data_IF_270389586915
#
_entry.id   IF_270389586915
#
_cell.length_a   1.000
_cell.length_b   1.000
_cell.length_c   1.000
_cell.angle_alpha   90.00
_cell.angle_beta   90.00
_cell.angle_gamma   90.00
#
_symmetry.space_group_name_H-M   'P 1'
#
loop_
_entity.id
_entity.type
_entity.pdbx_description
1 polymer ?
#
# COMPACT_ATOMS: atom_id res chain seq x y z
N UNK A 1 -4.98 14.15 -10.13
CA UNK A 1 -5.59 13.93 -8.73
C UNK A 1 -4.49 14.24 -7.59
N UNK A 2 -4.91 15.20 -6.52
CA UNK A 2 -4.03 15.24 -6.06
C UNK A 2 -4.11 13.95 -4.79
N UNK A 3 -2.78 13.65 -3.95
CA UNK A 3 -2.65 12.27 -3.24
C UNK A 3 -2.98 13.11 -2.01
N UNK A 4 -4.03 12.85 -1.46
CA UNK A 4 -4.63 13.73 -0.16
C UNK A 4 -4.20 13.13 1.09
N UNK A 5 -4.02 11.41 0.96
CA UNK A 5 -3.95 11.00 1.92
C UNK A 5 -2.02 10.99 2.17
N UNK A 6 -1.01 10.95 1.12
CA UNK A 6 0.22 11.62 1.25
C UNK A 6 0.10 13.06 2.03
N UNK A 7 -0.42 14.12 1.39
CA UNK A 7 -0.40 15.21 1.95
C UNK A 7 -0.50 15.41 2.99
N UNK A 8 -1.36 14.81 3.39
CA UNK A 8 -1.49 15.06 4.89
C UNK A 8 -0.84 14.25 5.83
N UNK A 9 -0.44 12.84 5.60
CA UNK A 9 0.86 11.95 6.07
C UNK A 9 1.41 12.83 6.42
N UNK A 10 2.44 12.98 5.16
CA UNK A 10 3.60 14.48 5.07
C UNK A 10 3.38 15.41 6.22
N UNK A 11 2.96 16.13 6.04
CA UNK A 11 2.05 17.36 6.71
C UNK A 11 2.78 17.33 8.33
N UNK A 12 1.51 15.72 8.67
CA UNK A 12 1.46 15.48 9.85
C UNK A 12 2.70 15.26 10.87
N UNK A 13 2.88 14.43 9.95
CA UNK A 13 4.51 13.50 10.42
C UNK A 13 5.54 14.54 10.49
N UNK A 14 5.54 16.01 9.83
CA UNK A 14 6.76 16.84 9.94
C UNK A 14 5.73 17.85 10.94
N UNK A 15 4.69 17.84 11.66
CA UNK A 15 4.38 18.73 12.53
C UNK A 15 3.88 20.35 12.01
N UNK A 16 4.03 20.28 10.50
CA UNK A 16 3.25 21.05 9.77
C UNK A 16 1.56 22.04 9.77
N UNK A 17 1.71 22.66 10.10
CA UNK A 17 0.44 23.29 10.36
C UNK A 17 -0.56 23.96 8.63
N UNK A 18 -1.77 23.61 8.18
CA UNK A 18 -1.83 23.87 7.56
C UNK A 18 -2.17 24.97 6.76
N UNK A 19 -2.07 26.69 7.57
CA UNK A 19 -2.14 28.00 7.51
C UNK A 19 0.00 27.93 6.92
N UNK A 20 0.58 27.25 7.58
CA UNK A 20 1.91 27.15 6.83
C UNK A 20 2.45 26.73 5.46
N UNK A 21 1.29 25.53 5.33
CA UNK A 21 1.16 24.75 3.96
C UNK A 21 0.87 26.04 3.15
N UNK A 22 -0.27 26.24 3.64
CA UNK A 22 -1.06 27.20 2.62
C UNK A 22 -0.13 28.64 1.93
N UNK A 23 0.67 29.22 2.91
CA UNK A 23 1.62 30.22 2.66
C UNK A 23 2.89 29.31 1.71
N UNK A 24 3.51 28.43 1.80
CA UNK A 24 4.24 27.64 0.91
C UNK A 24 3.54 27.75 -0.47
N UNK A 25 2.26 27.20 -0.93
CA UNK A 25 1.87 27.81 -1.86
C UNK A 25 0.68 28.65 -2.52
N UNK A 26 1.05 29.57 -1.85
CA UNK A 26 0.78 30.93 -1.65
C UNK A 26 -1.10 31.19 -1.93
N UNK A 27 -2.14 30.69 -1.32
CA UNK A 27 -3.32 30.10 -1.65
C UNK A 27 -3.88 30.60 0.02
N UNK A 28 -5.28 30.78 0.38
CA UNK A 28 -5.81 31.08 1.50
C UNK A 28 -5.76 29.74 2.42
N UNK A 29 -5.78 29.58 3.95
CA UNK A 29 -5.93 28.09 4.07
C UNK A 29 -7.00 27.67 4.06
N UNK A 30 -8.51 28.08 3.91
CA UNK A 30 -9.65 27.37 3.51
C UNK A 30 -9.31 26.48 1.89
N UNK A 31 -8.63 27.04 0.99
CA UNK A 31 -8.38 26.47 -0.10
C UNK A 31 -7.26 25.42 0.14
N UNK A 32 -6.50 25.42 1.26
CA UNK A 32 -5.30 24.28 1.48
C UNK A 32 -6.12 23.48 1.84
N UNK A 33 -6.80 23.81 2.32
CA UNK A 33 -8.23 22.28 3.15
C UNK A 33 -8.73 21.33 2.20
N UNK A 34 -9.24 22.64 1.01
CA UNK A 34 -10.25 21.72 0.31
C UNK A 34 -9.35 20.71 -0.43
N UNK A 35 -7.97 21.36 -1.06
CA UNK A 35 -6.70 20.53 -1.61
C UNK A 35 -6.69 19.32 -0.72
N UNK A 36 -6.48 19.58 0.56
CA UNK A 36 -6.12 18.29 1.19
C UNK A 36 -6.95 17.47 1.29
N UNK A 37 -8.26 17.30 0.76
CA UNK A 37 -10.04 16.89 0.28
C UNK A 37 -9.74 16.44 -0.43
N UNK A 38 -8.57 16.76 -1.35
CA UNK A 38 -9.07 16.61 -2.95
C UNK A 38 -9.94 17.20 -3.74
N UNK A 39 -10.62 18.34 -3.06
CA UNK A 39 -11.38 19.53 -3.69
C UNK A 39 -10.59 20.50 -4.56
N UNK A 40 -10.28 20.55 -5.75
CA UNK A 40 -9.38 21.13 -6.69
C UNK A 40 -8.26 20.85 -7.20
N UNK A 41 -7.84 21.67 -7.89
CA UNK A 41 -5.95 21.27 -8.60
C UNK A 41 -5.40 21.94 -8.19
N UNK A 42 -3.85 21.72 -8.17
CA UNK A 42 -2.25 22.57 -8.07
C UNK A 42 -2.37 23.45 -9.48
N UNK A 43 -1.89 24.28 -9.59
CA UNK A 43 -0.72 24.50 -10.70
C UNK A 43 0.27 24.04 -10.64
N UNK A 44 1.29 23.76 -11.73
CA UNK A 44 2.42 23.94 -12.16
C UNK A 44 3.15 24.06 -11.15
N UNK A 45 3.63 25.70 -10.61
CA UNK A 45 3.93 26.43 -9.73
C UNK A 45 3.63 25.88 -8.40
N UNK A 46 2.58 25.66 -7.72
CA UNK A 46 2.02 25.39 -6.30
C UNK A 46 2.52 23.79 -6.08
N UNK A 47 2.55 23.08 -7.23
CA UNK A 47 3.35 21.45 -7.04
C UNK A 47 4.55 21.44 -6.57
N UNK A 48 5.46 22.42 -7.61
CA UNK A 48 6.78 22.55 -7.63
C UNK A 48 7.40 23.27 -6.21
N UNK A 49 6.42 23.82 -5.70
CA UNK A 49 6.66 24.87 -4.31
C UNK A 49 6.40 23.69 -3.08
N UNK A 50 5.15 22.97 -3.70
CA UNK A 50 4.91 21.76 -2.40
C UNK A 50 6.16 20.65 -2.47
N UNK A 51 6.81 20.16 -3.54
CA UNK A 51 7.41 19.15 -3.63
C UNK A 51 8.83 19.40 -3.03
N UNK A 52 9.36 20.65 -3.24
CA UNK A 52 10.28 21.25 -2.64
C UNK A 52 10.46 21.32 -1.14
N UNK A 53 9.01 21.61 -0.76
CA UNK A 53 8.98 21.80 0.82
C UNK A 53 8.84 20.38 1.42
N UNK A 54 8.13 19.36 0.55
CA UNK A 54 8.41 18.53 1.46
C UNK A 54 9.29 17.31 1.27
N UNK A 55 9.95 18.00 0.50
CA UNK A 55 11.44 17.11 -0.90
C UNK A 55 11.09 15.43 -1.20
N UNK A 56 9.83 15.91 -2.06
CA UNK A 56 9.45 14.85 -2.73
C UNK A 56 9.42 14.80 -3.91
N UNK A 57 8.96 14.02 -4.99
CA UNK A 57 8.92 14.31 -6.22
C UNK A 57 7.03 14.84 -6.23
N UNK A 58 7.24 15.60 -7.39
CA UNK A 58 5.85 16.12 -7.57
C UNK A 58 4.56 15.05 -8.27
N UNK A 59 5.31 13.56 -8.79
CA UNK A 59 4.58 12.35 -9.25
C UNK A 59 3.62 12.12 -7.94
N UNK A 60 5.23 12.36 -6.63
CA UNK A 60 4.43 11.85 -4.96
C UNK A 60 3.31 12.64 -4.81
N UNK A 61 2.83 13.68 -5.25
CA UNK A 61 1.66 14.44 -4.69
C UNK A 61 0.72 14.49 -5.97
N UNK A 62 0.99 13.63 -7.32
CA UNK A 62 -0.08 13.86 -8.10
C UNK A 62 -0.36 11.89 -8.07
N UNK A 63 -1.73 11.93 -7.68
CA UNK A 63 -2.17 10.66 -8.46
C UNK A 63 -2.89 10.25 -9.56
N UNK A 64 -1.65 9.49 -10.48
CA UNK A 64 -3.01 9.97 -12.09
C UNK A 64 -3.60 7.93 -11.91
N UNK A 65 -2.98 7.56 -10.79
CA UNK A 65 -4.35 5.91 -10.80
C UNK A 65 -5.18 6.23 -9.36
N UNK A 66 -5.82 6.13 -8.81
CA UNK A 66 -6.57 6.07 -7.46
C UNK A 66 -6.72 4.65 -7.13
N UNK A 67 -6.13 4.40 -6.22
CA UNK A 67 -6.48 2.95 -5.26
C UNK A 67 -7.44 2.47 -5.12
N UNK A 68 -8.18 1.34 -5.78
CA UNK A 68 -9.18 0.56 -5.87
C UNK A 68 -9.06 0.16 -3.98
N UNK A 69 -9.84 1.33 -2.92
CA UNK A 69 -9.93 0.75 -1.84
C UNK A 69 -10.64 -0.21 -1.66
N UNK A 70 -11.83 -0.65 -2.19
CA UNK A 70 -12.26 -1.95 -2.18
C UNK A 70 -11.66 -3.43 -2.91
N UNK A 71 -11.54 -2.90 -3.68
CA UNK A 71 -10.24 -4.30 -4.36
C UNK A 71 -9.19 -4.59 -3.53
N UNK A 72 -8.41 -3.34 -3.06
CA UNK A 72 -7.52 -3.66 -2.21
C UNK A 72 -7.90 -3.97 -0.35
N UNK A 73 -9.27 -3.89 -0.33
CA UNK A 73 -9.90 -4.29 1.06
C UNK A 73 -9.78 -5.97 0.93
N UNK A 74 -10.61 -6.36 0.28
CA UNK A 74 -10.58 -7.72 -0.76
C UNK A 74 -9.49 -8.24 -0.99
N UNK A 75 -8.46 -8.29 -1.44
CA UNK A 75 -7.16 -8.97 -1.31
C UNK A 75 -6.47 -8.60 -0.03
N UNK A 76 -6.64 -7.92 0.78
CA UNK A 76 -6.10 -8.27 2.23
C UNK A 76 -7.00 -9.18 3.21
N UNK A 77 -8.36 -9.21 3.50
CA UNK A 77 -8.52 -10.33 3.78
C UNK A 77 -8.30 -11.41 3.02
N UNK A 78 -8.85 -11.54 1.86
CA UNK A 78 -8.23 -12.93 0.66
C UNK A 78 -7.16 -13.36 1.32
N UNK A 79 -5.76 -12.69 1.53
CA UNK A 79 -4.68 -12.69 1.57
C UNK A 79 -4.43 -13.53 3.19
N UNK A 80 -5.19 -13.00 4.39
CA UNK A 80 -5.40 -13.65 5.51
C UNK A 80 -5.89 -14.76 5.67
N UNK A 81 -7.20 -14.86 4.84
CA UNK A 81 -7.84 -16.10 4.50
C UNK A 81 -6.74 -17.14 4.09
N UNK A 82 -6.18 -16.90 3.14
CA UNK A 82 -5.11 -18.10 2.39
C UNK A 82 -3.79 -17.94 3.14
N UNK A 83 -3.30 -16.99 3.74
CA UNK A 83 -1.72 -17.31 3.48
C UNK A 83 -1.67 -16.66 5.59
N UNK A 84 -3.09 -17.18 6.32
CA UNK A 84 -2.15 -17.08 7.48
C UNK A 84 -2.07 -18.54 8.04
N UNK A 85 -0.77 -18.73 9.13
CA UNK A 85 -0.77 -20.04 9.87
C UNK A 85 -2.05 -20.91 10.56
N UNK A 86 -1.60 -22.30 10.66
CA UNK A 86 -2.76 -23.19 11.20
C UNK A 86 -3.50 -22.35 11.88
N UNK A 87 -2.50 -21.14 12.74
CA UNK A 87 -3.94 -20.89 14.13
C UNK A 87 -4.63 -19.57 13.84
N UNK A 88 -4.67 -19.85 12.44
CA UNK A 88 -5.70 -18.49 11.83
C UNK A 88 -5.16 -17.25 11.58
N UNK A 89 -4.10 -16.81 12.31
CA UNK A 89 -3.08 -15.12 12.49
C UNK A 89 -1.84 -15.03 11.66
N UNK A 90 -1.86 -14.27 10.73
CA UNK A 90 -0.83 -13.96 10.05
C UNK A 90 0.21 -12.24 10.95
N UNK A 91 1.49 -12.59 11.15
CA UNK A 91 2.28 -11.56 10.79
C UNK A 91 2.00 -9.87 10.07
N UNK A 92 1.77 -8.77 10.87
CA UNK A 92 1.38 -7.62 9.78
C UNK A 92 2.59 -7.13 8.54
N UNK A 93 3.70 -7.70 9.16
CA UNK A 93 5.02 -7.78 8.22
C UNK A 93 4.59 -8.23 7.04
N UNK A 94 4.26 -9.74 7.26
CA UNK A 94 3.99 -10.73 6.27
C UNK A 94 3.01 -10.51 5.83
N UNK A 95 1.98 -10.00 6.08
CA UNK A 95 1.11 -9.74 5.20
C UNK A 95 0.81 -8.35 4.26
N UNK A 96 1.70 -7.70 4.48
CA UNK A 96 2.14 -6.22 3.65
C UNK A 96 3.03 -7.04 2.00
N UNK A 97 3.99 -7.81 2.56
CA UNK A 97 4.57 -8.32 1.22
C UNK A 97 3.71 -9.62 0.82
N UNK A 98 2.65 -10.17 0.91
CA UNK A 98 1.82 -10.80 0.60
C UNK A 98 1.08 -9.87 -0.49
N UNK A 99 0.81 -8.58 -0.46
CA UNK A 99 -0.16 -7.28 -0.79
C UNK A 99 0.74 -7.11 -2.19
N UNK A 100 1.92 -6.81 -1.80
CA UNK A 100 3.31 -6.77 -2.89
C UNK A 100 3.53 -7.46 -4.09
N UNK A 101 3.11 -8.68 -3.23
CA UNK A 101 4.09 -10.07 -4.32
C UNK A 101 2.77 -10.13 -5.11
N UNK A 102 1.50 -10.14 -4.71
CA UNK A 102 0.14 -9.82 -5.38
C UNK A 102 -0.06 -8.59 -6.42
N UNK A 103 0.43 -7.51 -6.04
CA UNK A 103 -0.02 -6.50 -7.42
C UNK A 103 1.29 -6.56 -8.29
N UNK A 104 2.84 -6.91 -7.51
CA UNK A 104 3.65 -6.96 -8.80
C UNK A 104 3.59 -8.40 -9.48
N UNK A 105 3.38 -8.91 -9.07
CA UNK A 105 3.22 -10.55 -9.61
C UNK A 105 1.97 -10.20 -10.58
N UNK A 106 0.85 -9.84 -10.12
CA UNK A 106 -0.23 -9.82 -11.22
C UNK A 106 0.74 -8.39 -12.19
N UNK A 107 0.92 -7.97 -12.26
CA UNK A 107 1.97 -6.61 -13.05
C UNK A 107 2.35 -7.10 -14.14
N UNK A 108 3.04 -8.32 -13.50
CA UNK A 108 4.02 -9.11 -14.57
C UNK A 108 3.40 -10.17 -15.46
N UNK A 109 2.55 -10.22 -15.63
CA UNK A 109 1.58 -10.85 -16.27
C UNK A 109 0.61 -9.82 -17.24
N UNK A 110 0.25 -8.91 -16.92
CA UNK A 110 -1.12 -8.14 -17.40
C UNK A 110 -0.87 -6.88 -18.05
N UNK A 111 0.59 -6.58 -17.33
CA UNK A 111 1.27 -4.91 -17.37
C UNK A 111 0.28 -4.13 -16.66
N UNK A 112 -0.97 -4.42 -16.09
CA UNK A 112 -1.77 -3.56 -15.03
C UNK A 112 -1.70 -4.24 -13.63
N UNK A 113 -1.59 -2.86 -12.77
CA UNK A 113 -1.75 -3.38 -11.25
C UNK A 113 -3.24 -3.91 -10.93
N UNK A 114 -3.42 -5.00 -10.01
CA UNK A 114 -4.69 -4.89 -9.68
C UNK A 114 -5.15 -4.26 -8.43
N UNK A 115 -4.66 -3.37 -7.60
CA UNK A 115 -4.95 -2.28 -6.91
C UNK A 115 -4.76 -0.60 -7.21
N UNK A 116 -3.44 -0.66 -8.05
CA UNK A 116 -2.67 0.59 -8.71
C UNK A 116 -2.25 1.19 -6.96
N UNK A 117 -1.70 0.69 -5.88
CA UNK A 117 -1.44 1.80 -4.84
C UNK A 117 -0.11 1.24 -4.92
N UNK A 118 0.29 2.11 -4.53
CA UNK A 118 1.80 3.08 -4.37
C UNK A 118 2.53 2.49 -3.40
N UNK A 119 4.22 1.56 -3.82
CA UNK A 119 4.27 1.14 -3.10
C UNK A 119 6.00 1.55 -2.40
N UNK A 120 6.17 2.22 -0.97
CA UNK A 120 8.07 2.50 -1.05
C UNK A 120 8.77 1.88 -0.23
N UNK A 121 9.93 1.84 -0.78
CA UNK A 121 10.90 1.00 -0.13
C UNK A 121 11.09 1.52 1.26
N UNK A 122 11.10 1.02 2.13
CA UNK A 122 11.09 0.83 3.46
C UNK A 122 11.99 0.05 4.18
N UNK A 123 12.65 -0.09 5.41
CA UNK A 123 13.68 -0.95 5.45
C UNK A 123 13.39 -2.56 6.08
N UNK A 124 11.72 -2.75 5.92
CA UNK A 124 11.49 -4.25 6.27
C UNK A 124 10.95 -4.25 4.76
N UNK A 125 11.29 -3.96 3.61
CA UNK A 125 11.09 -4.33 2.31
C UNK A 125 9.23 -3.16 1.72
N UNK A 126 9.18 -3.65 0.74
CA UNK A 126 8.11 -3.06 0.15
C UNK A 126 6.84 -2.65 0.85
N UNK A 127 6.39 -1.46 0.81
CA UNK A 127 4.89 -1.38 1.57
C UNK A 127 4.18 -0.68 0.83
N UNK A 128 2.86 -0.70 1.07
CA UNK A 128 2.19 0.10 -0.02
C UNK A 128 1.68 1.28 1.10
N UNK A 129 1.38 2.84 0.48
CA UNK A 129 1.14 4.10 1.06
C UNK A 129 -0.35 3.66 2.43
N UNK A 130 -1.25 3.34 1.56
CA UNK A 130 -2.20 2.73 1.66
C UNK A 130 -2.46 1.99 3.08
N UNK A 131 -1.06 0.91 2.84
CA UNK A 131 -1.57 -0.34 4.22
C UNK A 131 -2.55 -0.39 5.33
N UNK A 132 -1.74 0.74 6.26
CA UNK A 132 -1.89 0.58 7.76
C UNK A 132 -3.10 1.39 7.56
N UNK A 133 -3.80 2.58 7.33
CA UNK A 133 -5.26 2.62 6.67
C UNK A 133 -5.97 1.79 6.88
N UNK A 134 -5.97 1.02 5.65
CA UNK A 134 -6.39 -0.39 5.17
C UNK A 134 -6.79 -1.38 6.35
N UNK A 135 -5.46 -1.12 7.46
CA UNK A 135 -5.94 -2.39 8.44
C UNK A 135 -6.58 -1.78 9.17
N UNK A 136 -6.60 -0.12 9.49
CA UNK A 136 -7.09 0.48 10.50
C UNK A 136 -8.90 0.30 10.17
N UNK A 137 -9.16 0.07 8.81
CA UNK A 137 -10.56 0.76 8.29
C UNK A 137 -11.00 -1.19 8.54
N UNK A 138 -10.59 -2.13 8.26
CA UNK A 138 -10.82 -3.22 8.13
C UNK A 138 -10.88 -3.22 9.74
N UNK A 139 -10.28 -3.35 11.09
CA UNK A 139 -10.41 -3.54 12.06
C UNK A 139 -11.73 -2.46 12.69
N UNK A 140 -12.02 -1.57 12.43
CA UNK A 140 -12.83 -0.52 12.70
C UNK A 140 -14.14 -1.21 12.31
N UNK A 141 -14.16 -1.75 11.04
CA UNK A 141 -15.23 -2.74 10.81
C UNK A 141 -15.73 -4.24 11.07
N UNK A 142 -14.59 -4.56 12.26
CA UNK A 142 -15.11 -5.76 12.78
C UNK A 142 -14.74 -6.57 12.17
N UNK A 143 -13.82 -6.31 10.66
CA UNK A 143 -13.50 -7.47 9.97
C UNK A 143 -11.97 -8.69 10.34
N UNK A 144 -11.48 -7.46 10.95
CA UNK A 144 -10.08 -8.03 11.53
C UNK A 144 -9.82 -8.22 12.89
N UNK A 145 -9.32 -9.22 13.45
CA UNK A 145 -8.58 -8.51 14.93
C UNK A 145 -7.28 -8.65 14.84
N UNK A 146 -6.33 -7.58 15.56
CA UNK A 146 -5.01 -7.30 16.41
C UNK A 146 -4.59 -7.37 17.05
N UNK A 147 -3.96 -8.70 17.68
CA UNK A 147 -3.02 -9.20 18.71
C UNK A 147 -1.66 -9.04 18.56
N UNK A 148 -1.31 -8.38 19.71
CA UNK A 148 -0.12 -7.87 19.89
C UNK A 148 0.92 -9.13 20.67
N UNK A 149 1.45 -9.43 19.83
CA UNK A 149 2.07 -10.85 20.26
C UNK A 149 3.93 -10.35 20.45
N UNK A 150 4.58 -10.03 21.80
CA UNK A 150 5.75 -9.83 21.99
C UNK A 150 6.32 -8.49 21.05
N UNK A 151 6.58 -8.20 19.75
CA UNK A 151 6.96 -7.01 19.24
C UNK A 151 6.23 -6.89 17.88
N UNK A 152 5.59 -7.90 17.89
CA UNK A 152 5.35 -8.45 16.35
C UNK A 152 3.22 -8.25 16.30
N UNK A 153 2.51 -7.59 15.56
CA UNK A 153 1.25 -7.38 15.30
C UNK A 153 0.28 -8.51 14.54
N UNK A 154 -0.31 -9.71 15.05
CA UNK A 154 -0.75 -10.40 14.95
C UNK A 154 -1.94 -10.63 13.93
N UNK A 155 -2.90 -10.31 12.76
CA UNK A 155 -3.93 -10.18 12.22
C UNK A 155 -4.54 -11.62 12.15
N UNK A 156 -6.00 -11.36 12.26
CA UNK A 156 -6.72 -12.22 12.21
C UNK A 156 -8.23 -12.13 11.75
N UNK A 157 -8.93 -13.42 10.58
CA UNK A 157 -10.19 -12.95 10.31
C UNK A 157 -11.08 -13.34 11.72
N UNK A 158 -11.84 -12.21 11.65
CA UNK A 158 -13.27 -12.37 12.76
C UNK A 158 -14.16 -13.40 12.28
N UNK A 159 -15.40 -13.80 12.47
CA UNK A 159 -16.44 -14.49 12.00
C UNK A 159 -17.27 -13.83 10.73
N UNK A 160 -17.28 -12.35 11.15
CA UNK A 160 -17.60 -11.25 10.00
C UNK A 160 -16.91 -11.99 9.03
N UNK A 161 -15.58 -11.74 9.12
CA UNK A 161 -14.63 -11.30 7.68
C UNK A 161 -14.27 -12.42 7.30
N UNK A 162 -14.84 -13.68 7.70
CA UNK A 162 -14.87 -14.94 6.51
C UNK A 162 -16.05 -15.27 5.98
N UNK A 163 -16.86 -14.03 6.45
CA UNK A 163 -18.27 -14.53 5.64
C UNK A 163 -17.86 -13.91 4.18
N UNK A 164 -17.04 -12.51 4.15
CA UNK A 164 -17.07 -11.42 3.22
C UNK A 164 -17.16 -12.12 2.01
N UNK A 165 -17.92 -11.35 1.11
CA UNK A 165 -17.89 -11.99 -0.41
C UNK A 165 -16.92 -11.22 -1.00
N UNK A 166 -15.92 -11.32 -1.42
CA UNK A 166 -15.00 -10.59 -2.45
C UNK A 166 -15.66 -9.78 -3.86
N UNK A 167 -16.75 -9.26 -4.15
CA UNK A 167 -17.30 -8.23 -5.13
C UNK A 167 -16.64 -7.18 -5.99
N UNK A 168 -15.35 -7.67 -5.16
CA UNK A 168 -14.86 -6.36 -6.31
C UNK A 168 -13.35 -6.88 -6.78
N UNK A 169 -13.34 -8.29 -6.91
CA UNK A 169 -12.37 -8.83 -7.61
C UNK A 169 -13.08 -9.79 -8.57
N UNK A 170 -12.34 -10.09 -9.98
CA UNK A 170 -12.68 -10.88 -10.26
C UNK A 170 -12.31 -12.38 -10.07
N UNK A 171 -12.50 -13.65 -10.77
CA UNK A 171 -12.37 -14.30 -10.60
C UNK A 171 -10.54 -14.98 -11.03
N UNK A 172 -9.83 -14.54 -11.75
CA UNK A 172 -8.83 -14.76 -12.13
C UNK A 172 -7.75 -13.75 -11.31
N UNK A 173 -7.84 -12.46 -10.71
CA UNK A 173 -7.30 -11.75 -9.46
C UNK A 173 -7.64 -12.38 -8.33
N UNK A 174 -9.15 -13.24 -8.27
CA UNK A 174 -8.83 -13.94 -6.92
C UNK A 174 -8.05 -15.09 -6.70
N UNK A 175 -8.09 -15.90 -7.85
CA UNK A 175 -7.09 -17.13 -7.91
C UNK A 175 -6.20 -16.70 -7.75
N UNK A 176 -5.46 -15.92 -8.63
CA UNK A 176 -3.99 -15.32 -8.22
C UNK A 176 -3.83 -14.71 -6.80
N UNK A 177 -4.55 -13.66 -6.27
CA UNK A 177 -4.54 -14.00 -5.02
C UNK A 177 -4.43 -14.96 -4.09
N UNK A 178 -5.24 -16.28 -3.94
CA UNK A 178 -5.33 -17.38 -3.63
C UNK A 178 -3.51 -18.03 -4.08
N UNK A 179 -3.06 -18.22 -4.95
CA UNK A 179 -1.92 -18.89 -5.45
C UNK A 179 -1.00 -17.97 -4.91
N UNK A 180 -0.59 -16.86 -4.71
CA UNK A 180 0.14 -16.21 -4.09
C UNK A 180 0.25 -16.39 -2.06
N UNK A 181 -0.78 -16.35 -2.26
CA UNK A 181 -0.99 -16.36 -0.56
C UNK A 181 -0.97 -17.63 0.15
N UNK A 182 -1.06 -18.71 -0.42
CA UNK A 182 -0.70 -20.08 -0.77
C UNK A 182 0.54 -20.37 -0.26
N UNK A 183 1.35 -20.16 -1.48
CA UNK A 183 2.79 -20.15 -1.83
C UNK A 183 3.73 -19.66 -0.53
N UNK A 184 2.86 -18.80 -0.32
CA UNK A 184 3.67 -18.29 1.54
C UNK A 184 3.16 -18.94 2.74
N UNK A 185 1.81 -19.60 2.58
CA UNK A 185 1.81 -20.08 3.77
C UNK A 185 2.49 -20.96 4.43
N UNK A 186 2.91 -21.00 5.59
CA UNK A 186 3.68 -21.70 6.20
C UNK A 186 5.30 -21.41 6.52
N UNK A 187 5.54 -20.22 5.35
CA UNK A 187 7.02 -19.44 4.84
C UNK A 187 7.20 -18.97 6.63
N UNK A 188 7.95 -18.21 7.10
CA UNK A 188 8.53 -17.57 7.90
C UNK A 188 8.43 -15.70 7.75
N UNK A 189 7.60 -15.01 8.35
CA UNK A 189 8.21 -13.65 8.22
C UNK A 189 9.38 -13.15 7.59
N UNK A 190 10.61 -13.92 7.99
CA UNK A 190 11.77 -13.67 7.43
C UNK A 190 12.78 -13.91 6.16
N UNK A 191 11.75 -14.61 5.68
CA UNK A 191 11.88 -15.74 4.34
C UNK A 191 11.41 -14.70 3.13
N UNK A 192 9.71 -14.08 3.52
CA UNK A 192 9.16 -12.86 2.58
C UNK A 192 9.89 -12.00 2.33
N UNK A 193 10.56 -11.51 3.83
CA UNK A 193 10.97 -9.75 3.65
C UNK A 193 12.32 -10.39 2.68
N UNK A 194 12.68 -11.55 2.74
CA UNK A 194 14.46 -11.75 2.45
C UNK A 194 14.00 -11.75 0.57
N UNK A 195 13.08 -12.85 0.59
CA UNK A 195 12.19 -12.53 -1.12
C UNK A 195 12.58 -11.13 -1.25
N UNK A 196 12.01 -10.58 -1.25
CA UNK A 196 10.93 -9.09 -1.25
C UNK A 196 12.13 -8.32 -1.32
N UNK A 197 13.04 -8.40 -0.93
CA UNK A 197 14.52 -7.14 -0.40
C UNK A 197 15.66 -7.60 -1.63
N UNK A 198 15.26 -9.34 -2.41
CA UNK A 198 16.30 -9.96 -3.28
C UNK A 198 15.99 -9.32 -4.67
N UNK A 199 14.44 -8.81 -4.95
CA UNK A 199 13.84 -8.53 -6.24
C UNK A 199 14.39 -6.81 -7.00
N UNK A 200 14.32 -7.36 -7.87
CA UNK A 200 15.26 -5.80 -8.80
C UNK A 200 14.13 -4.86 -8.47
N UNK A 201 13.28 -4.38 -8.22
CA UNK A 201 12.29 -3.06 -7.92
C UNK A 201 12.75 -2.81 -6.53
N UNK A 202 12.68 -3.67 -5.45
CA UNK A 202 13.41 -3.34 -4.36
C UNK A 202 14.96 -2.90 -4.08
N UNK A 203 16.02 -3.76 -4.93
CA UNK A 203 17.24 -3.21 -4.89
C UNK A 203 17.48 -2.06 -5.68
N UNK A 204 16.92 -1.94 -7.06
CA UNK A 204 17.04 -0.35 -7.45
C UNK A 204 16.90 0.97 -7.11
N UNK A 205 15.78 1.09 -6.59
CA UNK A 205 15.26 2.14 -5.85
C UNK A 205 15.83 1.97 -4.43
N UNK A 206 15.89 3.53 -3.62
CA UNK A 206 16.32 4.32 -2.82
C UNK A 206 15.66 4.28 -1.90
N UNK A 207 16.07 3.78 -0.88
CA UNK A 207 15.14 4.32 0.97
C UNK A 207 14.05 5.29 0.85
N UNK A 208 12.77 5.20 1.37
CA UNK A 208 11.61 6.36 0.73
C UNK A 208 11.29 6.37 -0.83
N UNK A 209 11.70 5.74 -1.54
CA UNK A 209 11.33 6.41 -2.62
C UNK A 209 10.41 5.30 -3.59
N UNK A 210 9.14 5.52 -4.11
CA UNK A 210 7.76 5.01 -4.46
C UNK A 210 8.81 3.90 -5.57
N UNK A 211 8.35 2.73 -5.65
CA UNK A 211 8.94 1.38 -6.38
C UNK A 211 7.74 0.95 -7.81
N UNK A 212 8.51 1.89 -9.15
CA UNK A 212 7.72 1.81 -10.30
C UNK A 212 7.47 0.13 -10.40
N UNK A 213 6.30 -0.41 -10.71
CA UNK A 213 5.46 -1.62 -10.92
C UNK A 213 7.03 -2.10 -12.42
N UNK A 214 6.91 -1.39 -13.08
CA UNK A 214 7.59 -1.61 -14.60
C UNK A 214 8.51 -2.63 -14.25
N UNK A 215 9.08 -1.94 -12.60
CA UNK A 215 10.63 -2.62 -12.73
C UNK A 215 10.63 -4.08 -12.21
N UNK A 216 9.32 -4.94 -12.17
CA UNK A 216 9.26 -6.23 -12.23
C UNK A 216 9.29 -6.90 -13.41
N UNK A 217 8.98 -6.08 -14.38
CA UNK A 217 9.01 -6.99 -15.83
C UNK A 217 10.96 -7.55 -16.30
N UNK A 218 11.64 -6.48 -15.53
CA UNK A 218 12.92 -7.08 -15.71
C UNK A 218 13.35 -8.53 -14.73
N UNK A 219 12.42 -8.58 -13.81
CA UNK A 219 12.59 -10.16 -12.95
C UNK A 219 12.17 -11.53 -13.94
N UNK A 220 13.81 -11.98 -13.32
CA UNK A 220 13.29 -13.72 -13.51
C UNK A 220 12.25 -14.35 -13.11
N UNK A 221 11.15 -15.06 -13.80
CA UNK A 221 10.01 -15.55 -13.58
C UNK A 221 10.09 -16.60 -12.21
N UNK A 222 10.97 -16.54 -11.77
CA UNK A 222 11.21 -17.70 -11.08
C UNK A 222 11.00 -17.11 -9.44
N UNK A 223 11.71 -15.42 -9.14
CA UNK A 223 11.25 -14.85 -8.57
C UNK A 223 10.71 -13.70 -8.62
N UNK A 224 9.49 -13.56 -9.21
CA UNK A 224 8.53 -12.63 -9.13
C UNK A 224 7.59 -12.59 -8.33
N UNK A 225 6.73 -13.58 -7.88
CA UNK A 225 6.42 -13.93 -6.45
C UNK A 225 6.40 -15.20 -5.45
#
# INVERSE_FOLDING_TARGET
>A
MINTAFLLNIRQTNNWTQDEMSRVIGVSRPTYIALEKGEGSLTVDQLKKLSDKLGCQPEDILTEKIIDENKYQDILLQAVLNGAGKDGKIPKTKLAKLIYLTDFGWYYQHLEPITGAQYRKLPQGPVPNYYFSAIDDLFDKGLINIEIKDTAQLISLTDAGKQVQFKNLDKEELNFVRKVSKKWQGKRTSEIVAFTHQQLPYKICTEGEVIPYELITQQDPEYVY
#
